data_IF_615429458675
#
_entry.id   IF_615429458675
#
_cell.length_a   1.000
_cell.length_b   1.000
_cell.length_c   1.000
_cell.angle_alpha   90.00
_cell.angle_beta   90.00
_cell.angle_gamma   90.00
#
_symmetry.space_group_name_H-M   'P 1'
#
loop_
_entity.id
_entity.type
_entity.pdbx_description
1 polymer ?
#
# COMPACT_ATOMS: atom_id res chain seq x y z
N UNK A 1 15.61 -23.59 4.74
CA UNK A 1 16.10 -25.11 4.70
C UNK A 1 17.55 -24.80 3.51
N UNK A 2 18.15 -25.55 4.19
CA UNK A 2 19.46 -26.32 3.20
C UNK A 2 18.81 -26.96 1.77
N UNK A 3 19.83 -26.63 0.44
CA UNK A 3 18.99 -27.39 -0.49
C UNK A 3 19.64 -28.54 -0.31
N UNK A 4 18.49 -29.45 -0.77
CA UNK A 4 18.75 -30.85 -0.94
C UNK A 4 19.43 -31.57 -1.83
N UNK A 5 20.01 -32.98 -1.63
CA UNK A 5 20.24 -33.47 -2.26
C UNK A 5 19.50 -33.92 -3.51
N UNK A 6 18.45 -33.84 -3.80
CA UNK A 6 17.32 -34.06 -4.82
C UNK A 6 17.25 -33.01 -5.26
N UNK A 7 17.53 -31.67 -4.98
CA UNK A 7 17.33 -30.43 -5.90
C UNK A 7 18.77 -30.60 -6.88
N UNK A 8 19.74 -30.73 -6.11
CA UNK A 8 20.92 -30.32 -6.70
C UNK A 8 20.87 -31.49 -7.57
N UNK A 9 20.74 -32.30 -7.61
CA UNK A 9 20.82 -33.69 -8.57
C UNK A 9 19.89 -33.51 -10.07
N UNK A 10 18.90 -32.57 -10.07
CA UNK A 10 18.08 -32.19 -11.61
C UNK A 10 18.97 -31.25 -11.92
N UNK A 11 20.33 -30.32 -11.74
CA UNK A 11 21.75 -30.26 -12.17
C UNK A 11 22.31 -31.09 -13.09
N UNK A 12 22.21 -32.30 -12.82
CA UNK A 12 23.19 -33.04 -12.38
C UNK A 12 23.18 -34.24 -14.34
N UNK A 13 22.07 -34.36 -14.54
CA UNK A 13 21.34 -35.41 -15.23
C UNK A 13 22.01 -34.81 -16.90
N UNK A 14 22.46 -35.61 -18.00
CA UNK A 14 24.07 -35.72 -18.88
C UNK A 14 22.97 -35.63 -20.33
N UNK A 15 21.25 -35.42 -20.33
CA UNK A 15 20.88 -35.62 -21.30
C UNK A 15 19.65 -34.27 -21.36
N UNK A 16 19.57 -33.53 -20.47
CA UNK A 16 18.97 -32.44 -19.84
C UNK A 16 19.41 -31.23 -20.49
N UNK A 17 18.41 -30.19 -21.33
CA UNK A 17 19.01 -28.77 -20.84
C UNK A 17 18.84 -28.13 -19.74
N UNK A 18 19.99 -27.27 -19.33
CA UNK A 18 20.94 -27.03 -18.33
C UNK A 18 20.43 -25.70 -17.45
N UNK A 19 19.34 -25.31 -18.41
CA UNK A 19 18.95 -24.10 -18.76
C UNK A 19 17.80 -24.00 -17.52
N UNK A 20 17.36 -23.29 -16.13
CA UNK A 20 16.82 -23.49 -15.36
C UNK A 20 15.70 -21.86 -15.82
N UNK A 21 14.55 -22.15 -16.21
CA UNK A 21 13.51 -21.64 -16.43
C UNK A 21 12.67 -20.99 -14.97
N UNK A 22 12.72 -19.52 -15.17
CA UNK A 22 12.14 -19.47 -13.75
C UNK A 22 10.86 -18.98 -14.57
N UNK A 23 9.84 -19.24 -13.86
CA UNK A 23 8.12 -19.22 -14.41
C UNK A 23 7.73 -18.12 -13.68
N UNK A 24 8.21 -17.66 -12.54
CA UNK A 24 7.60 -16.19 -11.64
C UNK A 24 8.14 -15.28 -12.70
N UNK A 25 6.44 -14.17 -12.36
CA UNK A 25 6.90 -12.78 -13.04
C UNK A 25 7.39 -11.85 -11.93
N UNK A 26 8.42 -11.19 -11.80
CA UNK A 26 8.53 -10.49 -11.07
C UNK A 26 8.98 -8.56 -11.46
N UNK A 27 8.78 -8.01 -10.85
CA UNK A 27 9.11 -6.83 -11.41
C UNK A 27 10.17 -5.96 -10.76
N UNK A 28 11.21 -5.37 -11.43
CA UNK A 28 12.25 -4.63 -10.32
C UNK A 28 11.65 -2.99 -10.82
N UNK A 29 10.38 -2.44 -11.62
CA UNK A 29 10.63 -1.19 -12.20
C UNK A 29 10.60 -0.01 -11.13
N UNK A 30 9.84 -0.79 -9.74
CA UNK A 30 10.03 0.52 -9.07
C UNK A 30 11.67 0.79 -8.01
N UNK A 31 12.07 -0.46 -8.00
CA UNK A 31 13.90 -0.53 -7.63
C UNK A 31 14.85 0.44 -8.89
N UNK A 32 14.54 0.30 -10.05
CA UNK A 32 15.01 1.01 -11.12
C UNK A 32 14.83 2.50 -11.10
N UNK A 33 13.40 3.25 -10.73
CA UNK A 33 12.72 4.42 -11.47
C UNK A 33 12.62 5.04 -10.07
N UNK A 34 12.69 4.65 -8.84
CA UNK A 34 12.57 5.38 -7.36
C UNK A 34 13.46 6.18 -7.52
N UNK A 35 13.76 7.43 -7.11
CA UNK A 35 14.98 8.19 -6.45
C UNK A 35 15.42 8.06 -4.89
N UNK A 36 16.35 7.72 -4.88
CA UNK A 36 17.04 7.21 -3.14
C UNK A 36 17.31 8.60 -2.48
N UNK A 37 16.76 9.03 -1.50
CA UNK A 37 17.59 10.28 -1.16
C UNK A 37 18.54 8.99 0.31
N UNK A 38 19.80 9.85 0.73
CA UNK A 38 20.85 9.64 0.91
C UNK A 38 21.40 10.20 2.13
N UNK A 39 20.29 10.72 2.92
CA UNK A 39 20.36 12.25 3.46
C UNK A 39 21.05 11.21 5.26
N UNK A 40 20.96 10.06 5.42
CA UNK A 40 20.24 9.26 6.78
C UNK A 40 21.82 9.04 6.46
N UNK A 41 22.57 9.12 7.26
CA UNK A 41 23.75 8.61 7.52
C UNK A 41 24.34 8.09 8.50
N UNK A 42 24.23 7.07 9.43
CA UNK A 42 24.66 6.67 10.72
C UNK A 42 26.37 7.13 10.94
N UNK A 43 26.56 6.58 9.84
CA UNK A 43 28.50 6.32 10.08
C UNK A 43 28.72 7.86 10.14
N UNK A 44 28.31 8.98 10.01
CA UNK A 44 28.80 10.25 9.78
C UNK A 44 28.26 11.21 10.80
N UNK A 45 28.11 10.37 11.74
CA UNK A 45 28.00 10.90 13.55
C UNK A 45 26.79 11.70 13.91
N UNK A 46 25.21 11.38 13.45
CA UNK A 46 24.58 11.84 14.43
C UNK A 46 23.26 11.50 13.65
N UNK A 47 22.80 11.00 12.71
CA UNK A 47 21.34 10.13 12.64
C UNK A 47 21.45 8.94 12.80
N UNK A 48 19.87 8.75 13.59
CA UNK A 48 19.64 6.92 14.15
C UNK A 48 19.15 6.84 12.62
N UNK A 49 18.65 5.73 12.00
CA UNK A 49 17.97 5.00 11.05
C UNK A 49 16.26 5.82 10.83
N UNK A 50 16.33 6.82 11.35
CA UNK A 50 14.92 7.44 11.05
C UNK A 50 15.33 8.37 10.02
N UNK A 51 14.12 8.96 9.36
CA UNK A 51 14.41 9.87 8.20
C UNK A 51 13.03 10.68 8.56
N UNK A 52 13.44 12.56 9.04
CA UNK A 52 12.05 13.28 9.56
C UNK A 52 12.35 13.97 8.45
N UNK A 53 10.74 14.67 8.02
CA UNK A 53 10.66 15.91 7.26
C UNK A 53 9.49 16.47 7.35
N UNK A 54 9.38 17.56 7.53
CA UNK A 54 8.27 18.45 7.72
C UNK A 54 7.32 18.97 6.41
N UNK A 55 6.04 18.60 6.73
CA UNK A 55 4.99 18.98 5.69
C UNK A 55 4.07 20.17 6.17
N UNK A 56 3.87 21.35 5.32
CA UNK A 56 2.87 22.52 5.44
C UNK A 56 1.21 21.84 5.38
N UNK A 57 0.59 21.87 6.61
CA UNK A 57 -1.05 21.33 6.67
C UNK A 57 -1.76 22.60 6.11
N UNK A 58 -1.62 23.71 6.08
CA UNK A 58 -2.61 24.95 6.35
C UNK A 58 -2.00 25.81 4.77
N UNK A 59 -2.08 26.65 4.40
CA UNK A 59 -1.82 27.44 3.48
C UNK A 59 -3.00 29.15 4.08
N UNK A 60 -1.39 29.93 3.70
CA UNK A 60 -2.20 31.35 4.03
C UNK A 60 -3.63 31.76 3.32
N UNK A 61 -4.74 32.97 4.00
CA UNK A 61 -5.76 33.39 3.38
C UNK A 61 -5.06 34.87 2.93
N UNK A 62 -5.64 35.27 1.77
CA UNK A 62 -5.04 36.67 1.51
C UNK A 62 -6.37 36.77 0.95
N UNK A 63 -6.83 38.77 1.55
CA UNK A 63 -8.22 39.13 1.25
C UNK A 63 -7.95 40.61 1.32
N UNK A 64 -8.88 41.13 0.41
CA UNK A 64 -8.74 42.55 0.45
C UNK A 64 -8.96 43.07 1.64
N UNK A 65 -8.63 44.13 1.91
CA UNK A 65 -9.24 45.48 3.44
C UNK A 65 -9.60 46.65 2.51
N UNK A 66 -10.77 47.46 4.00
CA UNK A 66 -11.17 48.16 3.77
C UNK A 66 -10.12 49.34 4.01
N UNK A 67 -9.66 50.39 2.93
CA UNK A 67 -9.37 51.71 3.23
C UNK A 67 -9.44 52.06 4.82
N UNK A 68 -8.24 52.50 5.50
CA UNK A 68 -7.85 52.57 6.79
C UNK A 68 -8.31 51.49 7.57
N UNK A 69 -8.06 50.22 7.19
CA UNK A 69 -8.50 48.71 7.98
C UNK A 69 -7.27 47.94 8.25
N UNK A 70 -7.13 47.39 9.23
CA UNK A 70 -5.64 46.49 9.31
C UNK A 70 -5.97 45.30 8.37
N UNK A 71 -4.97 44.24 7.62
CA UNK A 71 -5.67 43.18 7.49
C UNK A 71 -5.41 42.07 8.82
N UNK A 72 -6.46 41.11 8.52
CA UNK A 72 -6.18 39.81 9.47
C UNK A 72 -4.88 38.97 9.47
N UNK A 73 -4.35 39.04 10.03
CA UNK A 73 -3.20 38.15 9.99
C UNK A 73 -3.58 36.53 10.54
N UNK A 74 -2.73 35.78 9.31
CA UNK A 74 -3.02 33.96 9.55
C UNK A 74 -1.75 33.30 9.40
N UNK A 75 -1.98 32.31 9.92
CA UNK A 75 -0.67 31.60 10.04
C UNK A 75 -0.51 30.21 9.57
N UNK A 76 0.79 29.73 8.82
CA UNK A 76 0.63 28.44 8.13
C UNK A 76 1.52 27.60 9.27
N UNK A 77 0.35 26.11 9.34
CA UNK A 77 0.70 25.39 10.48
C UNK A 77 1.90 24.47 9.55
N UNK A 78 2.34 23.41 10.21
CA UNK A 78 3.34 22.45 9.48
C UNK A 78 3.38 21.57 10.74
N UNK A 79 3.81 20.53 10.07
CA UNK A 79 3.78 18.91 11.07
C UNK A 79 4.76 18.46 10.42
N UNK A 80 5.54 17.79 11.52
CA UNK A 80 6.94 17.12 11.49
C UNK A 80 6.31 15.31 11.26
N UNK A 81 6.96 14.54 10.12
CA UNK A 81 6.68 13.15 10.03
C UNK A 81 7.53 12.87 9.62
N UNK A 82 8.12 11.14 10.29
CA UNK A 82 8.96 10.12 10.70
C UNK A 82 8.89 9.35 9.68
N UNK A 83 10.18 8.31 9.11
CA UNK A 83 9.96 7.07 8.90
C UNK A 83 10.70 6.30 9.40
N UNK A 84 11.07 5.05 9.56
CA UNK A 84 12.01 4.40 10.52
C UNK A 84 12.37 3.62 8.91
N UNK A 85 13.40 3.27 8.45
CA UNK A 85 14.92 2.50 7.71
C UNK A 85 14.76 1.25 8.49
N UNK A 86 14.89 0.33 7.35
CA UNK A 86 14.52 -1.51 8.09
C UNK A 86 15.40 -1.95 6.72
N UNK A 87 16.10 -3.00 7.30
CA UNK A 87 17.05 -3.98 6.53
C UNK A 87 15.99 -5.07 6.20
N UNK A 88 16.15 -5.11 4.66
CA UNK A 88 15.21 -6.04 3.77
C UNK A 88 15.73 -7.26 3.06
N UNK A 89 16.32 -8.40 3.07
CA UNK A 89 16.78 -9.22 2.34
C UNK A 89 15.98 -11.03 2.66
N UNK A 90 17.10 -11.84 2.56
CA UNK A 90 17.05 -13.31 2.95
C UNK A 90 18.37 -13.93 2.96
N UNK A 91 18.39 -15.09 2.85
CA UNK A 91 19.76 -16.14 3.40
C UNK A 91 19.19 -17.36 2.33
N UNK A 92 20.03 -17.84 1.99
CA UNK A 92 19.93 -19.32 1.77
C UNK A 92 20.89 -20.63 2.73
N UNK A 93 21.31 -21.34 2.52
CA UNK A 93 22.01 -22.76 2.92
C UNK A 93 22.43 -23.55 1.86
N UNK A 94 23.59 -23.96 1.94
CA UNK A 94 23.87 -24.63 0.95
C UNK A 94 25.20 -25.72 1.94
N UNK A 95 25.02 -26.89 1.47
CA UNK A 95 26.06 -27.80 2.12
C UNK A 95 27.28 -27.33 0.77
N UNK A 96 28.42 -27.59 1.37
CA UNK A 96 30.07 -28.20 0.45
C UNK A 96 30.00 -28.89 -0.55
N UNK A 97 29.26 -30.41 -0.23
CA UNK A 97 29.16 -31.34 -0.73
C UNK A 97 28.67 -31.06 -2.28
N UNK A 98 27.20 -30.29 -2.24
CA UNK A 98 26.36 -30.04 -3.27
C UNK A 98 27.44 -29.23 -4.44
N UNK A 99 27.96 -28.30 -3.81
CA UNK A 99 28.66 -27.41 -4.69
C UNK A 99 29.69 -27.71 -5.97
N UNK A 100 29.70 -28.93 -5.29
CA UNK A 100 30.69 -29.52 -6.71
C UNK A 100 29.71 -30.52 -7.94
N UNK A 101 28.17 -30.41 -7.50
CA UNK A 101 27.59 -31.46 -7.82
C UNK A 101 26.62 -30.35 -9.49
N UNK A 102 26.66 -30.96 -10.29
CA UNK A 102 26.04 -30.38 -11.49
C UNK A 102 26.65 -29.91 -12.40
N UNK A 103 26.07 -29.74 -13.86
CA UNK A 103 27.09 -28.39 -14.42
C UNK A 103 26.80 -27.05 -14.58
N UNK A 104 25.34 -26.81 -13.49
CA UNK A 104 25.12 -24.77 -12.96
C UNK A 104 25.56 -25.01 -11.49
N UNK A 105 26.05 -23.55 -11.44
CA UNK A 105 26.40 -23.66 -9.98
C UNK A 105 25.40 -23.31 -9.40
N UNK A 106 24.78 -24.18 -8.44
CA UNK A 106 23.85 -23.99 -7.63
C UNK A 106 23.91 -23.02 -6.54
N UNK A 107 24.69 -22.38 -6.00
CA UNK A 107 25.03 -20.97 -5.10
C UNK A 107 25.16 -19.86 -5.69
N UNK A 108 25.43 -19.65 -7.22
CA UNK A 108 24.93 -18.69 -8.99
C UNK A 108 23.32 -18.58 -8.96
N UNK A 109 22.46 -19.56 -8.38
CA UNK A 109 21.22 -19.77 -9.24
C UNK A 109 21.04 -19.19 -8.01
N UNK A 110 21.15 -19.90 -6.45
CA UNK A 110 20.37 -19.81 -5.46
C UNK A 110 19.98 -17.73 -5.23
N UNK A 111 21.61 -18.15 -5.03
CA UNK A 111 22.17 -15.98 -5.15
C UNK A 111 20.97 -15.46 -6.11
N UNK A 112 21.40 -15.69 -7.47
CA UNK A 112 20.14 -14.81 -8.74
C UNK A 112 19.19 -14.74 -8.34
N UNK A 113 18.20 -15.94 -7.35
CA UNK A 113 16.76 -15.93 -7.13
C UNK A 113 16.49 -15.21 -6.04
N UNK A 114 17.62 -15.15 -4.96
CA UNK A 114 17.72 -14.37 -3.85
C UNK A 114 17.11 -12.75 -4.30
N UNK A 115 18.02 -12.33 -4.71
CA UNK A 115 18.38 -11.30 -5.83
C UNK A 115 16.93 -10.59 -6.28
N UNK A 116 16.20 -11.53 -6.63
CA UNK A 116 14.92 -11.22 -7.65
C UNK A 116 13.75 -11.43 -6.55
N UNK A 117 13.70 -12.13 -5.78
CA UNK A 117 12.99 -11.80 -4.53
C UNK A 117 13.18 -10.85 -3.79
N UNK A 118 14.16 -10.83 -3.21
CA UNK A 118 14.57 -9.45 -2.65
C UNK A 118 13.84 -8.31 -3.34
N UNK A 119 14.40 -7.89 -4.48
CA UNK A 119 13.64 -6.71 -5.20
C UNK A 119 12.18 -6.71 -5.18
N UNK A 120 11.51 -8.19 -5.62
CA UNK A 120 9.82 -8.17 -5.74
C UNK A 120 9.57 -7.93 -4.19
N UNK A 121 9.82 -8.65 -3.57
CA UNK A 121 9.58 -8.11 -1.94
C UNK A 121 9.79 -6.50 -1.71
N UNK A 122 10.79 -5.92 -1.91
CA UNK A 122 10.67 -4.60 -2.52
C UNK A 122 9.29 -3.54 -2.86
N UNK A 123 9.16 -3.73 -4.00
CA UNK A 123 8.42 -3.73 -4.67
C UNK A 123 6.88 -3.96 -4.24
N UNK A 124 6.81 -5.15 -3.40
CA UNK A 124 5.80 -5.54 -3.12
C UNK A 124 5.74 -4.59 -1.44
N UNK A 125 6.53 -4.27 -0.43
CA UNK A 125 6.60 -3.14 0.55
C UNK A 125 6.28 -2.22 0.16
N UNK A 126 6.83 -1.39 -1.18
CA UNK A 126 6.20 -0.12 -1.61
C UNK A 126 4.93 0.24 -1.97
N UNK A 127 4.13 -0.46 -1.95
CA UNK A 127 2.76 -0.85 -2.34
C UNK A 127 2.11 -1.06 -0.99
N UNK A 128 2.26 -2.70 -0.38
CA UNK A 128 1.26 -2.85 0.34
C UNK A 128 2.40 -2.94 1.93
N UNK A 129 3.33 -2.20 1.78
CA UNK A 129 3.81 -1.85 3.49
C UNK A 129 2.87 -1.57 4.17
N UNK A 130 2.71 -1.97 5.53
CA UNK A 130 2.13 -1.78 6.44
C UNK A 130 3.09 -1.88 8.22
N UNK A 131 2.96 -1.02 8.82
CA UNK A 131 4.07 -1.08 9.82
C UNK A 131 3.39 -1.50 11.10
N UNK A 132 2.12 -0.97 11.20
CA UNK A 132 1.40 -2.00 12.16
C UNK A 132 1.21 -3.16 12.08
N UNK A 133 0.91 -3.72 10.75
CA UNK A 133 1.17 -5.31 10.61
C UNK A 133 2.63 -5.77 10.57
N UNK A 134 3.57 -4.99 10.06
CA UNK A 134 5.07 -5.51 10.46
C UNK A 134 5.90 -4.82 10.66
N UNK A 135 5.87 -4.71 12.42
CA UNK A 135 6.85 -3.92 13.28
C UNK A 135 7.99 -3.71 12.52
N UNK A 136 8.62 -4.64 11.70
CA UNK A 136 10.35 -4.42 11.02
C UNK A 136 9.97 -3.95 9.72
N UNK A 137 8.88 -3.71 9.01
CA UNK A 137 8.43 -2.53 8.11
C UNK A 137 8.59 -1.61 7.91
N UNK A 138 8.08 -0.77 6.70
CA UNK A 138 7.62 0.11 6.35
C UNK A 138 6.01 0.31 5.66
N UNK A 139 5.74 2.00 6.23
CA UNK A 139 4.39 2.32 5.12
C UNK A 139 4.44 1.98 3.63
N UNK A 140 3.76 1.47 3.08
CA UNK A 140 3.68 1.90 1.77
C UNK A 140 2.85 2.94 0.99
N UNK A 141 2.47 2.76 -0.06
CA UNK A 141 1.53 3.88 -1.24
C UNK A 141 -0.07 3.74 -0.40
N UNK A 142 -0.20 2.33 -0.16
CA UNK A 142 -1.88 1.77 0.34
C UNK A 142 -2.11 2.58 1.57
N UNK A 143 -0.81 2.48 2.58
CA UNK A 143 -1.26 2.78 4.23
C UNK A 143 -1.43 4.50 3.75
N UNK A 144 -0.40 4.96 2.65
CA UNK A 144 0.30 6.82 3.02
C UNK A 144 -1.32 7.53 2.02
N UNK A 145 -1.82 6.90 1.55
CA UNK A 145 -2.60 7.47 0.25
C UNK A 145 -4.12 7.07 1.00
N UNK A 146 -4.36 6.69 2.56
CA UNK A 146 -5.40 6.71 2.84
C UNK A 146 -6.04 7.75 3.75
N UNK A 147 -7.12 8.46 3.53
CA UNK A 147 -7.67 9.56 3.61
C UNK A 147 -6.69 10.77 2.98
N UNK A 148 -6.05 11.02 2.47
CA UNK A 148 -5.49 11.40 1.41
C UNK A 148 -6.89 12.29 0.33
N UNK A 149 -6.55 13.52 -0.31
CA UNK A 149 -7.57 14.38 -0.73
C UNK A 149 -7.40 13.53 -2.44
N UNK A 150 -6.12 12.59 -2.57
CA UNK A 150 -5.86 11.62 -3.99
C UNK A 150 -6.26 10.54 -3.80
N UNK A 151 -6.80 10.08 -2.76
CA UNK A 151 -7.37 9.09 -2.86
C UNK A 151 -8.81 9.03 -3.49
N UNK A 152 -9.21 7.90 -4.51
CA UNK A 152 -10.63 8.14 -4.78
C UNK A 152 -11.37 6.46 -4.17
N UNK A 153 -12.26 6.60 -3.69
CA UNK A 153 -13.23 5.63 -3.44
C UNK A 153 -14.57 5.04 -3.66
N UNK A 154 -14.44 6.07 -4.78
CA UNK A 154 -15.91 6.32 -5.23
C UNK A 154 -16.53 4.99 -6.04
N UNK A 155 -18.01 5.37 -6.40
CA UNK A 155 -18.46 4.32 -7.28
C UNK A 155 -17.69 3.34 -8.07
N UNK A 156 -17.55 2.07 -8.37
CA UNK A 156 -16.55 1.30 -8.72
C UNK A 156 -16.59 1.79 -10.53
N UNK A 157 -15.33 1.88 -10.78
CA UNK A 157 -15.19 1.87 -12.01
C UNK A 157 -14.79 0.47 -12.84
N UNK A 158 -16.21 0.33 -13.91
CA UNK A 158 -16.29 -1.13 -14.16
C UNK A 158 -15.64 -0.94 -15.77
N UNK A 159 -14.69 -1.67 -16.04
CA UNK A 159 -13.61 -1.64 -17.03
C UNK A 159 -14.28 -2.42 -17.98
N UNK A 160 -14.37 -3.75 -17.37
CA UNK A 160 -15.35 -5.32 -18.13
C UNK A 160 -16.65 -4.45 -19.00
N UNK A 161 -17.21 -3.37 -18.52
CA UNK A 161 -18.44 -3.41 -19.35
C UNK A 161 -18.45 -2.34 -20.54
N UNK A 162 -16.63 -2.02 -20.82
CA UNK A 162 -16.43 -1.07 -21.73
C UNK A 162 -15.93 -1.58 -23.28
N UNK A 163 -17.66 -1.63 -23.63
CA UNK A 163 -17.77 -2.27 -25.31
C UNK A 163 -18.25 -1.43 -26.41
N UNK A 164 -17.69 0.04 -25.88
CA UNK A 164 -19.02 1.50 -26.68
C UNK A 164 -17.30 2.06 -26.90
N UNK A 165 -17.33 3.23 -27.70
CA UNK A 165 -16.49 4.53 -27.79
C UNK A 165 -16.85 5.33 -26.35
N UNK A 166 -18.49 5.19 -26.26
CA UNK A 166 -18.78 6.44 -25.59
C UNK A 166 -18.55 6.04 -23.54
N UNK A 167 -18.81 4.85 -23.46
CA UNK A 167 -17.98 4.26 -22.37
C UNK A 167 -17.00 4.25 -22.03
N UNK A 168 -15.67 3.68 -23.13
CA UNK A 168 -14.74 4.18 -23.22
C UNK A 168 -14.17 5.77 -22.82
N UNK A 169 -14.67 6.68 -23.70
CA UNK A 169 -14.32 8.09 -23.41
C UNK A 169 -14.93 8.13 -21.72
N UNK A 170 -15.87 8.08 -20.86
CA UNK A 170 -16.39 8.21 -19.57
C UNK A 170 -15.30 7.66 -18.78
N UNK A 171 -15.15 6.34 -19.41
CA UNK A 171 -14.03 5.68 -17.93
C UNK A 171 -12.88 6.75 -18.23
N UNK A 172 -12.37 6.71 -19.42
CA UNK A 172 -11.44 7.78 -19.33
C UNK A 172 -11.28 9.48 -18.57
N UNK A 173 -12.49 10.07 -19.10
CA UNK A 173 -12.97 11.05 -17.71
C UNK A 173 -12.66 11.10 -16.67
N UNK A 174 -13.16 9.59 -15.97
CA UNK A 174 -12.88 9.76 -14.63
C UNK A 174 -11.75 9.52 -14.30
N UNK A 175 -11.15 8.58 -14.98
CA UNK A 175 -9.54 8.94 -14.90
C UNK A 175 -8.41 9.73 -14.81
N UNK A 176 -8.85 10.74 -15.36
CA UNK A 176 -8.84 11.98 -15.50
C UNK A 176 -8.80 12.97 -14.51
N UNK A 177 -9.92 12.89 -14.31
CA UNK A 177 -10.63 13.53 -13.27
C UNK A 177 -9.98 13.05 -11.54
N UNK A 178 -9.46 11.93 -11.42
CA UNK A 178 -8.67 11.59 -10.59
C UNK A 178 -7.21 11.41 -10.64
N UNK A 179 -6.93 12.11 -11.75
CA UNK A 179 -4.86 11.96 -12.19
C UNK A 179 -5.12 13.72 -11.92
N UNK A 180 -6.20 14.49 -12.14
CA UNK A 180 -6.44 16.55 -11.76
C UNK A 180 -6.17 16.47 -10.78
N UNK A 181 -6.59 15.48 -9.36
CA UNK A 181 -6.20 16.01 -7.82
C UNK A 181 -5.02 15.61 -7.97
N UNK A 182 -4.29 15.40 -8.28
CA UNK A 182 -2.45 15.20 -8.37
C UNK A 182 -1.89 16.80 -8.73
N UNK A 183 -0.62 16.48 -7.96
CA UNK A 183 0.23 17.78 -7.80
C UNK A 183 0.93 17.72 -9.18
N UNK A 184 0.87 18.38 -10.07
CA UNK A 184 1.77 17.79 -11.83
C UNK A 184 1.55 16.33 -12.10
N UNK A 185 2.03 16.32 -13.25
CA UNK A 185 1.99 15.25 -14.09
C UNK A 185 2.33 13.31 -13.32
N UNK A 186 1.62 12.78 -13.13
CA UNK A 186 2.77 11.21 -12.48
C UNK A 186 3.47 10.82 -14.16
N UNK A 187 4.54 10.16 -13.26
CA UNK A 187 5.52 9.39 -14.70
C UNK A 187 4.90 7.95 -14.46
N UNK A 188 4.02 6.98 -14.09
CA UNK A 188 3.43 5.54 -14.22
C UNK A 188 2.61 5.60 -13.62
N UNK A 189 1.71 4.79 -13.97
CA UNK A 189 0.53 4.09 -13.70
C UNK A 189 1.08 2.60 -13.26
N UNK A 190 0.77 2.20 -11.82
CA UNK A 190 0.91 1.31 -11.59
C UNK A 190 -0.37 0.42 -11.10
N UNK A 191 -0.39 -0.83 -11.59
CA UNK A 191 -1.42 -1.56 -12.08
C UNK A 191 -1.03 -3.06 -11.49
N UNK A 192 -1.70 -4.24 -12.15
CA UNK A 192 -1.55 -5.64 -11.92
C UNK A 192 -1.65 -5.93 -13.71
N UNK A 193 -1.99 -6.64 -14.42
CA UNK A 193 -1.49 -7.64 -15.86
C UNK A 193 -2.87 -6.98 -15.94
N UNK A 194 -3.95 -7.52 -15.22
CA UNK A 194 -5.40 -7.69 -15.81
C UNK A 194 -6.11 -6.17 -16.14
N UNK A 195 -5.68 -5.46 -15.06
CA UNK A 195 -6.05 -4.19 -15.10
C UNK A 195 -5.00 -3.32 -16.14
N UNK A 196 -4.18 -4.02 -16.34
CA UNK A 196 -3.41 -2.82 -17.47
C UNK A 196 -3.54 -3.09 -19.05
N UNK A 197 -4.42 -4.51 -19.32
CA UNK A 197 -4.81 -5.15 -20.51
C UNK A 197 -6.11 -4.37 -20.55
N UNK A 198 -7.23 -4.33 -19.59
CA UNK A 198 -8.32 -3.77 -20.26
C UNK A 198 -8.55 -2.27 -20.10
N UNK A 199 -7.13 -1.88 -19.77
CA UNK A 199 -6.83 0.18 -19.49
C UNK A 199 -6.43 0.06 -20.70
N UNK A 200 -5.77 -0.67 -21.28
CA UNK A 200 -4.75 -0.98 -22.94
C UNK A 200 -6.50 -0.81 -23.55
N UNK A 201 -7.61 -1.56 -23.85
CA UNK A 201 -8.58 -2.01 -24.52
C UNK A 201 -9.43 -0.31 -24.10
N UNK A 202 -9.49 0.18 -23.35
CA UNK A 202 -10.02 1.39 -22.92
C UNK A 202 -9.44 2.73 -23.72
N UNK A 203 -8.13 2.68 -23.62
CA UNK A 203 -7.32 3.45 -24.01
C UNK A 203 -7.77 3.19 -25.73
N UNK A 204 -7.68 2.43 -26.32
CA UNK A 204 -7.16 2.02 -27.96
C UNK A 204 -8.92 2.10 -28.29
N UNK A 205 -10.08 2.23 -27.90
CA UNK A 205 -11.42 2.78 -27.97
C UNK A 205 -11.85 4.18 -27.79
N UNK A 206 -11.03 4.76 -27.37
CA UNK A 206 -10.79 6.08 -27.08
C UNK A 206 -9.90 7.27 -27.94
N UNK A 207 -8.99 6.48 -28.29
CA UNK A 207 -8.11 6.75 -29.36
C UNK A 207 -6.66 7.57 -28.63
N UNK A 208 -6.47 7.34 -27.05
CA UNK A 208 -5.60 7.63 -26.02
C UNK A 208 -4.69 6.67 -26.15
N UNK A 209 -4.67 4.98 -26.89
CA UNK A 209 -3.53 4.52 -26.72
C UNK A 209 -2.29 5.18 -27.32
N UNK A 210 -1.21 4.94 -27.34
CA UNK A 210 0.26 5.56 -28.08
C UNK A 210 1.11 3.99 -27.28
N UNK A 211 2.17 3.74 -27.89
CA UNK A 211 3.04 3.42 -27.85
C UNK A 211 4.10 4.32 -27.75
N UNK A 212 5.27 4.13 -26.56
CA UNK A 212 6.01 4.70 -26.68
C UNK A 212 7.52 3.77 -25.92
N UNK A 213 8.98 3.96 -26.45
CA UNK A 213 9.68 3.15 -26.27
C UNK A 213 10.61 3.75 -24.93
N UNK A 214 10.83 2.91 -24.42
CA UNK A 214 11.66 3.29 -23.05
C UNK A 214 13.40 3.49 -23.48
N UNK A 215 13.81 4.52 -22.37
CA UNK A 215 15.22 4.17 -22.64
C UNK A 215 16.18 3.51 -22.88
N UNK A 216 15.53 2.14 -23.34
CA UNK A 216 16.12 0.85 -23.88
C UNK A 216 15.96 0.58 -25.15
N UNK A 217 14.93 1.20 -26.14
CA UNK A 217 13.86 0.84 -26.83
C UNK A 217 12.80 -0.16 -26.92
N UNK A 218 12.55 -0.80 -25.58
CA UNK A 218 11.66 -1.58 -25.26
C UNK A 218 10.12 -0.65 -25.56
N UNK A 219 8.86 -1.27 -26.49
CA UNK A 219 7.64 -0.74 -26.37
C UNK A 219 6.96 -0.74 -24.97
N UNK A 220 6.93 0.35 -24.74
CA UNK A 220 5.48 0.20 -23.55
C UNK A 220 4.51 0.95 -23.80
N UNK A 221 3.18 0.03 -23.80
CA UNK A 221 2.30 0.54 -23.77
C UNK A 221 1.79 1.76 -22.92
N UNK A 222 1.33 2.93 -23.45
CA UNK A 222 0.88 4.30 -22.54
C UNK A 222 -0.79 4.93 -22.84
N UNK A 223 -0.94 5.13 -21.26
CA UNK A 223 -2.23 5.67 -21.67
C UNK A 223 -1.94 7.31 -21.92
N UNK A 224 -2.24 8.27 -22.34
CA UNK A 224 -1.94 9.75 -22.50
C UNK A 224 -0.63 9.42 -22.12
N UNK A 225 -0.08 8.92 -22.83
CA UNK A 225 1.84 9.30 -22.42
C UNK A 225 2.16 8.88 -21.47
N UNK A 226 1.51 8.18 -20.51
CA UNK A 226 1.86 7.78 -19.15
C UNK A 226 1.72 5.88 -19.07
N UNK A 227 3.09 5.39 -19.03
CA UNK A 227 3.41 4.56 -18.37
C UNK A 227 2.64 3.10 -17.96
N UNK A 228 2.11 2.02 -18.31
CA UNK A 228 0.85 1.34 -17.89
C UNK A 228 2.37 0.34 -17.72
N UNK A 229 2.07 0.34 -16.08
CA UNK A 229 3.19 -1.01 -15.00
C UNK A 229 2.67 -1.75 -14.43
N UNK A 230 2.88 -2.83 -14.93
CA UNK A 230 2.21 -4.45 -14.05
C UNK A 230 3.70 -4.68 -13.10
N UNK A 231 2.89 -4.92 -11.83
CA UNK A 231 4.28 -4.95 -10.78
C UNK A 231 4.12 -6.08 -10.51
N UNK A 232 3.80 -7.40 -11.61
CA UNK A 232 3.57 -8.70 -11.26
C UNK A 232 3.32 -9.14 -9.88
N UNK A 233 4.44 -10.32 -9.75
CA UNK A 233 4.06 -11.29 -8.70
C UNK A 233 4.64 -10.79 -7.36
N UNK A 234 4.35 -11.34 -5.82
CA UNK A 234 5.05 -11.32 -4.83
C UNK A 234 6.28 -12.07 -4.66
N UNK A 235 7.14 -11.88 -3.69
CA UNK A 235 8.55 -12.51 -3.33
C UNK A 235 8.02 -14.40 -2.86
N UNK A 236 8.16 -15.52 -3.20
CA UNK A 236 8.05 -16.39 -3.03
C UNK A 236 6.23 -16.91 -3.05
N UNK A 237 5.64 -15.84 -3.83
CA UNK A 237 4.17 -16.40 -3.94
C UNK A 237 3.27 -16.69 -5.39
N UNK A 238 3.04 -16.95 -5.87
CA UNK A 238 2.13 -16.18 -7.11
C UNK A 238 1.27 -15.34 -7.27
N UNK A 239 1.18 -14.85 -6.01
CA UNK A 239 -0.07 -13.68 -5.46
C UNK A 239 0.64 -12.37 -6.08
N UNK A 240 -0.53 -11.52 -6.95
CA UNK A 240 -0.04 -10.23 -7.52
C UNK A 240 0.36 -9.36 -6.54
N UNK A 241 1.30 -8.18 -6.41
CA UNK A 241 1.29 -7.19 -5.74
C UNK A 241 0.55 -6.40 -5.75
N UNK A 242 -0.11 -6.08 -7.17
CA UNK A 242 -1.71 -5.44 -6.51
C UNK A 242 -2.50 -6.47 -6.96
N UNK A 243 -3.34 -6.91 -6.00
CA UNK A 243 -4.23 -8.05 -5.93
C UNK A 243 -5.46 -8.04 -6.80
N UNK A 244 -6.19 -8.53 -7.54
CA UNK A 244 -7.65 -8.87 -8.23
C UNK A 244 -8.20 -9.17 -6.66
N UNK A 245 -8.89 -8.40 -5.95
CA UNK A 245 -10.04 -8.73 -4.41
C UNK A 245 -11.46 -9.19 -5.17
N UNK A 246 -11.62 -10.63 -4.87
CA UNK A 246 -13.02 -10.61 -4.81
C UNK A 246 -13.87 -9.94 -3.66
N UNK A 247 -14.75 -9.34 -3.71
CA UNK A 247 -16.07 -9.07 -2.38
C UNK A 247 -16.00 -10.17 -1.36
N UNK A 248 -14.72 -9.79 -0.50
CA UNK A 248 -14.64 -10.48 0.59
C UNK A 248 -15.57 -10.46 1.29
N UNK A 249 -15.40 -11.03 2.99
CA UNK A 249 -16.27 -10.57 4.12
C UNK A 249 -16.11 -9.76 4.61
N UNK A 250 -17.18 -8.70 4.36
CA UNK A 250 -16.65 -7.37 5.14
C UNK A 250 -16.86 -7.45 6.46
N UNK A 251 -15.76 -6.84 7.63
CA UNK A 251 -15.80 -6.86 8.79
C UNK A 251 -16.72 -6.51 9.38
N UNK A 252 -17.34 -6.81 10.66
CA UNK A 252 -18.16 -6.52 11.34
C UNK A 252 -17.45 -6.75 13.11
N UNK A 253 -17.66 -5.16 13.33
CA UNK A 253 -17.76 -4.66 14.88
C UNK A 253 -19.28 -4.24 15.41
N UNK A 254 -19.16 -5.46 16.64
CA UNK A 254 -20.73 -4.77 17.39
C UNK A 254 -20.11 -3.93 18.63
N UNK A 255 -20.54 -3.09 19.17
CA UNK A 255 -20.78 -2.07 20.31
C UNK A 255 -21.93 -2.81 20.99
N UNK A 256 -21.53 -2.91 22.25
CA UNK A 256 -22.17 -3.43 23.50
C UNK A 256 -22.09 -3.10 24.50
N UNK A 257 -23.31 -2.33 25.24
CA UNK A 257 -22.96 -1.42 26.61
C UNK A 257 -23.59 -2.01 27.49
N UNK A 258 -23.12 -1.96 28.45
CA UNK A 258 -23.37 -2.20 29.85
C UNK A 258 -23.60 -1.48 31.14
N UNK A 259 -24.41 -1.43 31.56
CA UNK A 259 -24.69 -0.83 32.80
C UNK A 259 -25.80 -0.05 32.02
N UNK A 260 -26.13 1.09 33.41
CA UNK A 260 -27.34 2.19 32.73
C UNK A 260 -26.64 3.60 32.42
N UNK A 261 -26.95 4.29 31.08
CA UNK A 261 -26.76 5.27 30.68
C UNK A 261 -28.45 6.38 30.76
N UNK A 262 -27.41 7.45 31.16
CA UNK A 262 -28.79 8.18 31.75
C UNK A 262 -28.92 9.39 30.70
N UNK A 263 -27.57 10.23 30.27
CA UNK A 263 -27.06 11.26 30.31
C UNK A 263 -25.60 11.17 29.74
N UNK A 264 -25.18 11.70 29.15
CA UNK A 264 -23.87 12.32 28.79
C UNK A 264 -23.17 12.09 27.41
N UNK A 265 -22.13 12.44 27.18
CA UNK A 265 -21.30 11.80 25.50
C UNK A 265 -20.07 11.05 26.14
N UNK A 266 -20.05 10.33 24.85
CA UNK A 266 -19.45 9.53 24.41
C UNK A 266 -18.08 10.03 22.89
N UNK A 267 -17.10 9.56 22.94
CA UNK A 267 -16.33 9.41 21.99
C UNK A 267 -16.06 8.66 21.10
N UNK A 268 -15.95 8.01 19.97
CA UNK A 268 -15.24 6.86 19.16
C UNK A 268 -14.18 7.21 17.94
N UNK A 269 -12.94 6.40 17.96
CA UNK A 269 -11.97 6.89 17.49
C UNK A 269 -11.66 5.18 16.53
N UNK A 270 -11.32 5.60 15.69
CA UNK A 270 -10.78 4.95 14.24
C UNK A 270 -9.65 5.00 13.46
N UNK A 271 -8.47 4.27 13.95
CA UNK A 271 -7.15 4.77 12.82
C UNK A 271 -6.64 6.05 13.55
N UNK A 272 -6.71 6.17 14.94
CA UNK A 272 -6.06 7.81 15.33
C UNK A 272 -6.84 8.44 14.82
N UNK A 273 -8.33 8.67 14.68
CA UNK A 273 -9.17 10.03 14.10
C UNK A 273 -10.63 9.42 14.96
N UNK A 274 -10.78 10.65 15.69
CA UNK A 274 -11.74 10.45 16.91
C UNK A 274 -12.68 11.49 16.43
N UNK A 275 -14.19 11.26 16.25
CA UNK A 275 -15.39 11.67 16.64
C UNK A 275 -15.76 12.90 17.20
N UNK A 276 -16.71 14.05 17.01
CA UNK A 276 -16.90 14.56 17.58
C UNK A 276 -17.42 14.08 18.74
N UNK A 277 -18.22 14.68 20.14
CA UNK A 277 -19.24 14.00 21.58
C UNK A 277 -20.47 13.50 20.53
N UNK A 278 -20.33 12.31 20.81
CA UNK A 278 -21.87 11.53 20.52
C UNK A 278 -23.01 11.22 21.72
N UNK A 279 -24.04 11.47 21.24
CA UNK A 279 -25.17 11.50 22.86
C UNK A 279 -24.99 10.55 23.42
N UNK A 280 -25.39 9.49 24.33
CA UNK A 280 -25.36 8.33 25.21
C UNK A 280 -25.94 7.56 24.33
N UNK A 281 -27.55 8.09 23.29
CA UNK A 281 -28.29 7.32 22.94
C UNK A 281 -28.83 7.43 21.75
N UNK A 282 -27.61 7.71 20.79
CA UNK A 282 -26.88 8.18 19.35
C UNK A 282 -27.68 6.59 18.43
N UNK A 283 -28.00 7.31 17.92
CA UNK A 283 -29.20 6.06 16.70
C UNK A 283 -28.06 5.60 15.70
N UNK A 284 -27.71 4.01 15.53
CA UNK A 284 -26.99 3.61 14.47
C UNK A 284 -26.61 4.38 12.86
N UNK A 285 -28.09 5.09 12.60
CA UNK A 285 -27.84 6.18 11.03
C UNK A 285 -27.03 7.33 11.02
N UNK A 286 -27.34 7.92 12.91
CA UNK A 286 -26.56 9.52 13.36
C UNK A 286 -25.30 9.01 13.62
N UNK A 287 -24.35 7.80 13.87
CA UNK A 287 -23.48 7.03 14.39
C UNK A 287 -22.72 7.06 13.03
N UNK A 288 -23.10 6.45 11.89
CA UNK A 288 -22.63 6.53 10.65
C UNK A 288 -22.25 8.05 9.83
N UNK A 289 -23.37 8.52 10.33
CA UNK A 289 -23.16 10.05 9.85
C UNK A 289 -21.66 10.53 10.78
N UNK A 290 -21.85 10.62 11.90
CA UNK A 290 -20.69 11.04 12.72
C UNK A 290 -19.15 10.30 12.20
N UNK A 291 -19.52 8.99 11.62
CA UNK A 291 -18.42 8.30 11.66
C UNK A 291 -17.23 8.75 10.01
N UNK A 292 -18.75 9.07 9.50
CA UNK A 292 -18.38 9.72 7.69
C UNK A 292 -17.57 11.23 7.80
N UNK A 293 -17.84 11.89 9.13
CA UNK A 293 -16.76 13.00 9.52
C UNK A 293 -15.40 13.07 9.86
N UNK A 294 -15.10 11.83 9.61
CA UNK A 294 -13.57 11.37 10.04
C UNK A 294 -12.72 11.77 8.68
N UNK A 295 -11.75 11.89 8.67
CA UNK A 295 -10.49 12.29 7.68
C UNK A 295 -10.30 11.22 6.60
N UNK A 296 -10.83 9.84 7.31
CA UNK A 296 -10.32 8.38 6.93
C UNK A 296 -11.42 7.67 6.73
N UNK A 297 -12.73 8.18 6.46
CA UNK A 297 -13.98 7.82 6.14
C UNK A 297 -14.58 8.61 5.61
N UNK A 298 -15.25 8.05 4.23
CA UNK A 298 -16.01 8.19 3.22
C UNK A 298 -17.33 7.37 3.53
N UNK A 299 -18.33 8.55 2.38
CA UNK A 299 -19.71 8.00 2.14
C UNK A 299 -20.10 6.63 2.38
N UNK A 300 -20.52 5.68 2.87
CA UNK A 300 -20.40 3.92 1.89
C UNK A 300 -19.51 3.06 2.60
N UNK A 301 -18.24 3.91 3.48
CA UNK A 301 -17.08 2.73 4.10
C UNK A 301 -18.01 1.92 5.08
N UNK A 302 -18.63 3.01 5.84
CA UNK A 302 -19.63 2.48 7.01
C UNK A 302 -20.67 2.34 7.12
N UNK A 303 -21.54 0.97 7.30
CA UNK A 303 -22.76 1.28 7.71
C UNK A 303 -23.48 0.65 9.12
N UNK A 304 -24.14 0.84 9.62
CA UNK A 304 -24.80 0.38 10.99
C UNK A 304 -26.10 0.08 11.07
N UNK A 305 -26.24 -0.56 12.00
CA UNK A 305 -27.41 -1.22 12.50
C UNK A 305 -28.03 -1.52 13.34
N UNK A 306 -28.84 -1.59 14.26
CA UNK A 306 -29.28 -2.06 16.02
C UNK A 306 -30.02 -0.85 16.35
N UNK A 307 -30.00 -1.12 17.44
CA UNK A 307 -30.97 0.20 18.49
C UNK A 307 -29.87 1.44 18.96
N UNK A 308 -30.48 2.30 19.54
CA UNK A 308 -29.68 3.44 20.13
C UNK A 308 -29.18 3.06 20.76
N UNK A 309 -27.49 3.59 21.02
CA UNK A 309 -26.03 2.65 21.74
C UNK A 309 -26.30 2.43 23.28
N UNK A 310 -27.85 3.52 24.12
CA UNK A 310 -27.74 3.09 25.77
C UNK A 310 -28.51 2.32 25.82
N UNK A 311 -29.44 1.10 24.91
CA UNK A 311 -29.99 0.42 24.96
C UNK A 311 -30.16 -1.09 24.04
N UNK A 312 -29.13 -1.00 23.35
CA UNK A 312 -29.15 -2.17 22.29
C UNK A 312 -27.59 -2.03 21.37
N UNK A 313 -27.26 -3.13 21.10
CA UNK A 313 -25.86 -3.30 20.32
C UNK A 313 -25.55 -2.62 19.50
N UNK A 314 -24.77 -2.13 18.84
CA UNK A 314 -24.80 -1.44 17.42
C UNK A 314 -23.77 -2.11 16.68
N UNK A 315 -24.25 -2.27 15.97
CA UNK A 315 -23.54 -3.35 14.78
C UNK A 315 -22.95 -2.64 13.46
N UNK A 316 -21.40 -2.10 13.48
CA UNK A 316 -20.87 -1.46 11.98
C UNK A 316 -20.26 -2.31 11.42
N UNK A 317 -20.51 -2.31 10.44
CA UNK A 317 -20.29 -3.42 9.56
C UNK A 317 -19.16 -2.44 8.23
N UNK A 318 -18.13 -2.73 7.99
CA UNK A 318 -16.84 -2.09 6.99
C UNK A 318 -17.15 -2.13 5.69
N UNK A 319 -17.30 -1.35 4.60
CA UNK A 319 -17.67 -1.69 3.61
C UNK A 319 -17.17 -0.26 2.51
N UNK A 320 -17.38 -0.59 1.41
CA UNK A 320 -16.61 0.33 0.40
C UNK A 320 -14.82 0.41 0.42
N UNK A 321 -14.64 0.82 0.68
CA UNK A 321 -12.77 1.35 1.11
C UNK A 321 -12.23 0.31 1.63
N UNK A 322 -13.27 -0.13 3.05
CA UNK A 322 -12.92 -1.35 3.58
C UNK A 322 -13.47 -2.76 3.68
N UNK A 323 -14.04 -2.84 2.47
CA UNK A 323 -14.69 -4.32 2.08
C UNK A 323 -13.90 -5.37 1.91
N UNK A 324 -13.88 -6.28 2.48
CA UNK A 324 -13.06 -7.20 2.48
C UNK A 324 -11.18 -7.25 3.69
N UNK A 325 -11.74 -6.27 4.03
CA UNK A 325 -10.34 -5.97 4.99
C UNK A 325 -10.67 -5.74 6.47
N UNK A 326 -9.53 -6.98 6.94
CA UNK A 326 -9.52 -6.66 8.51
C UNK A 326 -9.01 -5.58 9.00
N UNK A 327 -10.04 -4.67 9.29
CA UNK A 327 -9.35 -3.19 10.46
C UNK A 327 -9.13 -3.51 11.53
N UNK A 328 -8.39 -2.40 12.22
CA UNK A 328 -8.44 -2.35 13.76
C UNK A 328 -9.63 -2.26 14.47
N UNK A 329 -9.78 -2.67 15.30
CA UNK A 329 -10.88 -2.36 16.26
C UNK A 329 -10.79 -1.09 16.76
N UNK A 330 -12.27 -0.48 16.57
CA UNK A 330 -12.70 0.75 17.14
C UNK A 330 -12.44 1.02 18.74
N UNK A 331 -11.99 1.82 18.83
CA UNK A 331 -11.59 2.64 20.63
C UNK A 331 -12.63 3.25 20.89
N UNK A 332 -13.04 3.18 22.06
CA UNK A 332 -14.17 4.39 22.52
C UNK A 332 -13.73 4.64 24.14
N UNK A 333 -14.11 6.24 24.35
CA UNK A 333 -14.01 6.36 25.31
C UNK A 333 -15.35 6.98 25.76
N UNK A 334 -15.98 6.30 27.27
CA UNK A 334 -17.22 6.52 27.68
C UNK A 334 -17.14 7.31 29.25
N UNK A 335 -15.84 7.73 29.48
CA UNK A 335 -15.48 8.81 30.61
C UNK A 335 -16.76 10.15 30.61
N UNK A 336 -17.55 10.21 29.61
CA UNK A 336 -18.67 11.16 29.82
C UNK A 336 -19.94 11.16 29.94
N UNK A 337 -19.52 9.33 30.30
CA UNK A 337 -21.46 8.92 30.25
C UNK A 337 -21.51 9.18 31.69
N UNK A 338 -22.58 9.33 31.88
CA UNK A 338 -23.70 9.24 33.38
C UNK A 338 -24.26 7.72 33.44
N UNK A 339 -23.81 7.18 34.65
CA UNK A 339 -24.39 6.13 34.86
C UNK A 339 -24.11 5.40 35.54
N UNK A 340 -24.78 4.33 36.58
CA UNK A 340 -24.26 3.52 37.39
C UNK A 340 -23.57 2.16 36.26
N UNK A 341 -22.45 1.84 36.83
CA UNK A 341 -21.89 0.67 36.04
C UNK A 341 -21.24 0.94 34.48
N UNK A 342 -21.67 2.07 33.97
CA UNK A 342 -21.85 2.57 32.14
C UNK A 342 -19.93 1.99 31.99
N UNK A 343 -20.34 1.10 31.09
CA UNK A 343 -19.24 0.37 29.82
C UNK A 343 -19.28 0.05 28.69
N UNK A 344 -18.56 0.35 27.74
CA UNK A 344 -19.07 -0.52 26.19
C UNK A 344 -18.00 -0.81 25.63
N UNK A 345 -17.83 -2.45 25.15
CA UNK A 345 -17.23 -3.47 24.59
C UNK A 345 -17.25 -3.30 22.83
N UNK A 346 -16.00 -3.56 22.56
CA UNK A 346 -15.70 -3.46 21.07
C UNK A 346 -15.18 -5.30 20.97
N UNK A 347 -16.20 -5.72 20.10
CA UNK A 347 -15.92 -7.07 19.40
C UNK A 347 -16.16 -7.11 17.65
N UNK A 348 -14.68 -7.75 17.79
CA UNK A 348 -15.25 -8.20 16.13
C UNK A 348 -15.81 -9.15 16.08
N UNK A 349 -16.98 -9.18 15.58
CA UNK A 349 -18.04 -10.23 15.38
C UNK A 349 -17.94 -11.37 14.22
N UNK A 350 -17.43 -10.75 13.34
CA UNK A 350 -16.66 -11.22 11.69
C UNK A 350 -15.44 -10.30 11.49
N UNK A 351 -14.58 -11.20 11.25
CA UNK A 351 -12.63 -10.73 10.59
C UNK A 351 -13.36 -10.06 9.20
N UNK A 352 -12.92 -9.03 9.16
CA UNK A 352 -12.78 -8.93 7.69
C UNK A 352 -11.49 -9.81 6.99
N UNK A 353 -12.35 -10.36 5.68
CA UNK A 353 -11.55 -10.95 4.75
C UNK A 353 -11.45 -11.24 3.30
N UNK A 354 -10.31 -10.93 2.91
CA UNK A 354 -10.29 -10.92 1.41
C UNK A 354 -10.41 -12.36 1.04
N UNK A 355 -11.65 -12.63 0.26
CA UNK A 355 -11.93 -13.99 -0.58
C UNK A 355 -10.65 -14.48 -1.52
N UNK A 356 -10.63 -15.89 -0.97
CA UNK A 356 -9.26 -16.36 -2.02
C UNK A 356 -9.28 -16.72 -3.08
N UNK A 357 -10.55 -16.50 -3.58
CA UNK A 357 -10.98 -16.44 -5.23
C UNK A 357 -10.00 -15.06 -5.72
N UNK A 358 -9.92 -15.03 -6.83
CA UNK A 358 -9.33 -13.85 -7.77
C UNK A 358 -10.86 -13.47 -8.09
N UNK A 359 -10.84 -12.07 -7.16
CA UNK A 359 -12.12 -10.93 -7.52
C UNK A 359 -12.15 -10.14 -8.77
N UNK A 360 -13.03 -9.52 -8.71
CA UNK A 360 -13.20 -8.21 -10.18
C UNK A 360 -12.11 -7.35 -9.28
N UNK A 361 -12.16 -6.99 -8.53
CA UNK A 361 -11.91 -5.41 -8.10
C UNK A 361 -10.31 -5.56 -8.03
N UNK A 362 -9.54 -4.21 -8.27
CA UNK A 362 -8.52 -3.54 -8.03
C UNK A 362 -8.35 -2.40 -8.04
N UNK A 363 -6.79 -2.17 -7.10
CA UNK A 363 -6.37 -0.53 -7.65
C UNK A 363 -5.16 -0.32 -8.55
N UNK A 364 -5.36 1.38 -8.70
CA UNK A 364 -4.67 1.51 -10.03
C UNK A 364 -4.02 2.41 -8.97
N UNK A 365 -2.87 2.91 -9.21
CA UNK A 365 -2.13 3.69 -8.40
C UNK A 365 -0.91 4.72 -9.33
N UNK A 366 -1.05 5.97 -9.05
CA UNK A 366 -0.65 6.96 -10.00
C UNK A 366 0.32 7.39 -9.44
N UNK A 367 1.38 7.76 -9.54
CA UNK A 367 2.68 8.44 -9.15
C UNK A 367 3.86 9.05 -9.65
N UNK A 368 3.97 10.40 -8.90
CA UNK A 368 5.03 10.85 -9.12
C UNK A 368 6.94 10.66 -8.65
N UNK A 369 8.03 10.16 -9.01
CA UNK A 369 8.87 10.06 -8.63
C UNK A 369 9.91 11.67 -8.10
N UNK A 370 10.32 11.41 -7.41
CA UNK A 370 11.21 13.23 -7.48
C UNK A 370 11.30 13.27 -5.42
N UNK A 371 11.96 14.05 -5.19
CA UNK A 371 12.77 14.21 -3.71
C UNK A 371 11.57 14.74 -2.80
N UNK A 372 10.95 15.81 -3.83
CA UNK A 372 9.69 16.62 -3.25
C UNK A 372 8.35 15.99 -2.99
N UNK A 373 8.10 15.02 -4.08
CA UNK A 373 7.03 13.89 -4.02
C UNK A 373 7.21 12.35 -3.14
N UNK A 374 7.33 11.17 -4.48
CA UNK A 374 7.04 10.10 -3.88
C UNK A 374 9.16 9.67 -3.83
N UNK A 375 9.48 8.90 -3.21
CA UNK A 375 11.00 8.70 -3.32
C UNK A 375 11.41 7.79 -2.34
N UNK A 376 12.40 6.72 -2.56
CA UNK A 376 13.10 6.25 -1.58
C UNK A 376 13.84 6.75 -0.81
N UNK A 377 14.35 6.41 0.59
CA UNK A 377 15.12 7.09 1.30
C UNK A 377 16.11 5.54 1.98
N UNK A 378 17.21 5.78 1.80
CA UNK A 378 18.17 4.55 2.26
C UNK A 378 19.74 5.43 2.52
N UNK A 379 20.40 4.19 3.18
CA UNK A 379 21.69 4.84 4.10
C UNK A 379 22.73 4.68 2.93
N UNK A 380 23.64 5.85 2.62
CA UNK A 380 24.76 5.73 1.93
C UNK A 380 25.06 4.53 1.72
N UNK A 381 25.84 4.10 0.45
CA UNK A 381 26.26 3.01 0.32
C UNK A 381 25.30 1.85 -0.91
N UNK A 382 26.22 1.44 -0.90
CA UNK A 382 25.45 -0.21 -1.95
C UNK A 382 24.30 -0.31 -1.17
N UNK A 383 23.16 -0.18 -2.09
CA UNK A 383 21.57 -0.41 -1.95
C UNK A 383 21.35 -2.00 -1.81
N UNK A 384 21.81 -2.83 -2.33
CA UNK A 384 21.83 -4.46 -2.26
C UNK A 384 23.72 -4.91 -1.93
N UNK A 385 23.92 -5.86 -1.09
CA UNK A 385 24.64 -6.42 -0.53
C UNK A 385 24.71 -7.50 -0.66
N UNK A 386 25.49 -8.07 -1.10
CA UNK A 386 25.36 -10.05 -1.15
C UNK A 386 26.77 -10.31 -0.51
N UNK A 387 26.37 -10.86 0.51
CA UNK A 387 27.59 -12.49 1.00
C UNK A 387 27.58 -13.63 0.71
N UNK A 388 28.74 -14.16 0.12
CA UNK A 388 28.69 -15.42 -0.61
C UNK A 388 28.69 -16.35 0.94
N UNK A 389 28.45 -17.93 0.82
CA UNK A 389 28.96 -18.81 1.60
C UNK A 389 30.50 -19.23 0.98
N UNK A 390 30.95 -19.08 2.51
CA UNK A 390 32.50 -19.07 3.26
C UNK A 390 32.84 -20.70 3.41
N UNK A 391 33.56 -21.76 2.08
CA UNK A 391 33.84 -22.70 2.41
C UNK A 391 34.51 -22.97 2.81
N UNK A 392 35.89 -22.20 2.82
CA UNK A 392 37.35 -22.15 3.43
C UNK A 392 36.80 -21.92 5.38
N UNK A 393 35.82 -22.29 5.94
CA UNK A 393 36.17 -22.29 7.48
C UNK A 393 35.45 -23.86 7.65
N UNK A 394 35.16 -24.41 8.69
CA UNK A 394 35.00 -25.65 8.89
C UNK A 394 33.28 -25.57 8.91
N UNK A 395 32.71 -26.15 8.66
CA UNK A 395 31.51 -26.72 8.56
C UNK A 395 30.64 -27.11 7.37
N UNK A 396 30.11 -28.02 7.44
CA UNK A 396 29.22 -28.70 6.07
C UNK A 396 28.35 -27.67 5.23
N UNK A 397 27.33 -26.86 5.88
CA UNK A 397 26.38 -26.06 5.80
C UNK A 397 27.24 -24.76 5.74
N UNK A 398 26.84 -23.68 4.43
CA UNK A 398 27.39 -22.57 4.67
C UNK A 398 26.04 -21.79 4.23
N UNK A 399 26.06 -20.22 4.65
CA UNK A 399 25.22 -19.51 4.53
C UNK A 399 25.33 -18.39 3.50
N UNK A 400 24.49 -18.00 2.66
CA UNK A 400 24.75 -16.94 1.48
C UNK A 400 23.76 -15.98 2.05
N UNK A 401 23.95 -14.90 2.12
CA UNK A 401 22.92 -13.18 2.40
C UNK A 401 22.72 -12.54 1.01
N UNK A 402 21.70 -11.86 1.02
CA UNK A 402 21.89 -10.85 0.17
C UNK A 402 20.41 -9.89 1.30
N UNK A 403 20.94 -8.32 1.32
CA UNK A 403 20.13 -7.45 2.09
C UNK A 403 20.50 -6.22 1.70
N UNK A 404 19.25 -5.58 1.11
CA UNK A 404 19.10 -4.48 0.82
C UNK A 404 19.75 -3.76 2.33
N UNK A 405 19.99 -2.80 2.24
CA UNK A 405 20.20 -2.01 3.61
C UNK A 405 19.41 -1.22 3.77
N UNK A 406 19.17 -0.79 5.20
CA UNK A 406 18.13 0.00 5.78
C UNK A 406 17.42 1.30 5.00
N UNK A 407 16.46 0.84 4.63
CA UNK A 407 15.54 1.51 3.47
C UNK A 407 13.97 1.91 3.98
N UNK A 408 13.77 2.68 3.40
CA UNK A 408 12.28 2.75 3.35
C UNK A 408 11.49 3.92 2.41
N UNK A 409 10.60 3.69 2.02
CA UNK A 409 10.21 5.00 1.07
C UNK A 409 9.30 5.87 2.29
N UNK A 410 8.94 6.97 1.66
CA UNK A 410 8.39 8.32 1.86
C UNK A 410 7.57 9.33 0.58
N UNK A 411 6.24 9.35 1.10
CA UNK A 411 5.44 10.49 0.39
C UNK A 411 5.77 11.71 0.71
N UNK A 412 6.22 12.75 0.87
CA UNK A 412 6.75 14.07 1.16
C UNK A 412 5.09 14.60 0.62
N UNK A 413 5.12 14.57 -0.45
CA UNK A 413 3.68 15.43 -0.55
C UNK A 413 2.33 14.65 -0.96
N UNK A 414 1.38 14.52 -0.58
CA UNK A 414 0.47 13.76 -0.24
C UNK A 414 -0.10 13.83 -1.79
N UNK A 415 -0.26 14.41 -2.63
CA UNK A 415 -0.58 14.93 -4.09
C UNK A 415 0.52 14.98 -4.75
N UNK A 416 1.65 13.92 -4.48
CA UNK A 416 2.94 13.03 -5.79
C UNK A 416 2.27 11.85 -5.94
N UNK A 417 1.41 11.34 -5.01
CA UNK A 417 0.94 10.11 -5.38
C UNK A 417 -0.70 10.08 -5.00
N UNK A 418 -1.50 9.43 -6.24
CA UNK A 418 -3.04 8.45 -5.97
C UNK A 418 -3.11 7.36 -6.03
N UNK A 419 -4.22 6.99 -5.40
CA UNK A 419 -4.89 5.65 -5.90
C UNK A 419 -6.55 6.06 -6.31
N UNK A 420 -7.00 4.89 -7.03
CA UNK A 420 -8.34 4.52 -7.19
C UNK A 420 -8.71 3.37 -7.23
N UNK A 421 -9.41 3.52 -6.37
CA UNK A 421 -9.50 2.07 -5.84
C UNK A 421 -11.27 1.63 -6.35
N UNK A 422 -11.37 0.34 -5.81
CA UNK A 422 -12.23 -0.80 -6.61
C UNK A 422 -12.35 -0.27 -8.04
N UNK A 423 -11.62 -0.56 -8.79
CA UNK A 423 -11.63 -0.50 -10.29
C UNK A 423 -11.85 -2.16 -10.62
N UNK A 424 -13.05 -2.54 -11.09
CA UNK A 424 -13.57 -3.73 -11.44
C UNK A 424 -12.56 -4.09 -13.05
N UNK A 425 -12.29 -5.22 -13.36
CA UNK A 425 -11.50 -6.39 -14.13
C UNK A 425 -11.78 -7.51 -14.56
N UNK A 426 -12.85 -7.78 -13.79
CA UNK A 426 -13.47 -9.39 -13.87
C UNK A 426 -15.15 -9.43 -13.44
#
# INVERSE_FOLDING_TARGET
MPVTLAQASLNAASAIDHQIIDEFRKSSFLLDRLPFDQSVNPAGGGSTLVYGYTRQISQRAAAFRAINAEYTPTEVTKAQYTVNLRPLGGSFQIDRVLTGIGAVSEVSFQLAQLVKATKAYFADQVINGNDAVTTDGFDGLNQALIGTATEESGPVLDLTAVNTQALAIAAVGRINAWLAKMDGRPDALLMNGTAKALLGMVAAFSGQLRSAQDAFGIEQETFRGLPLIDLGEKAGAASLVIPNLAAGTNEVQTLTVSGTWTSGTWTLSFQGQTTAPLAFDITAANLVTAMNLLSNIDSGDVTASGGATGTNPVVITFAGRYAGVNVPLITVDVSGIVGAGHAMTVVETTPGAYSANPGGLTDLYAVRFGLDGFHGVAVPGNLINTWLPDFTTAGAVKTGEVEMGPVAVVLKSSKAAAVLRNVKVA
#
